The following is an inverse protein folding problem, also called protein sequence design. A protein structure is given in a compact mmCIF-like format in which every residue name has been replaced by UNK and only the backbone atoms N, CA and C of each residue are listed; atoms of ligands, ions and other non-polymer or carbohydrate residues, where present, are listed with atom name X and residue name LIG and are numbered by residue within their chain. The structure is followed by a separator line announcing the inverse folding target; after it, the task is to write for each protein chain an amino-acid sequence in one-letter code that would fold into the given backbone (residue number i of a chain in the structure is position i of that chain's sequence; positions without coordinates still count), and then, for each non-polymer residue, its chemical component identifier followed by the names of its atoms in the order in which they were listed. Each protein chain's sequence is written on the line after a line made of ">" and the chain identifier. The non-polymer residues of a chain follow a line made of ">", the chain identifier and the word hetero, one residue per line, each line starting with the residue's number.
data_IF_402222722678
#
_entry.id   IF_402222722678
#
_cell.length_a   1.000
_cell.length_b   1.000
_cell.length_c   1.000
_cell.angle_alpha   90.00
_cell.angle_beta   90.00
_cell.angle_gamma   90.00
#
_symmetry.space_group_name_H-M   'P 1'
#
loop_
_entity.id
_entity.type
_entity.pdbx_description
1 polymer ?
#
# COMPACT_ATOMS: atom_id res chain seq x y z
N UNK A 1 -60.24 28.38 -18.61
CA UNK A 1 -59.24 27.42 -19.65
C UNK A 1 -57.55 27.31 -19.93
N UNK A 2 -57.44 28.92 -20.52
CA UNK A 2 -56.05 29.08 -20.66
C UNK A 2 -55.32 29.28 -19.35
N UNK A 3 -56.23 29.91 -18.34
CA UNK A 3 -55.38 30.61 -16.98
C UNK A 3 -55.43 29.36 -15.94
N UNK A 4 -56.49 28.62 -16.32
CA UNK A 4 -56.52 27.23 -15.12
C UNK A 4 -54.98 26.44 -15.58
N UNK A 5 -54.73 26.12 -16.67
CA UNK A 5 -53.39 25.63 -17.05
C UNK A 5 -51.91 26.29 -16.84
N UNK A 6 -52.27 27.59 -16.72
CA UNK A 6 -50.91 28.51 -16.49
C UNK A 6 -51.00 28.73 -14.94
N UNK A 7 -51.91 28.46 -14.22
CA UNK A 7 -51.92 28.53 -12.13
C UNK A 7 -51.60 27.06 -12.29
N UNK A 8 -51.92 25.37 -12.85
CA UNK A 8 -51.69 24.31 -12.55
C UNK A 8 -49.98 24.36 -12.81
N UNK A 9 -49.25 24.60 -14.16
CA UNK A 9 -47.85 24.81 -14.04
C UNK A 9 -47.24 25.76 -13.45
N UNK A 10 -47.92 27.00 -12.88
CA UNK A 10 -47.09 27.49 -11.59
C UNK A 10 -47.25 26.47 -10.19
N UNK A 11 -47.90 26.03 -10.11
CA UNK A 11 -48.16 25.49 -8.70
C UNK A 11 -47.24 24.25 -8.98
N UNK A 12 -46.84 23.31 -10.32
CA UNK A 12 -46.16 22.27 -10.35
C UNK A 12 -44.33 22.63 -10.46
N UNK A 13 -44.71 23.55 -10.75
CA UNK A 13 -42.92 24.48 -10.87
C UNK A 13 -42.27 24.76 -9.03
N UNK A 14 -43.32 25.52 -8.55
CA UNK A 14 -42.94 25.74 -6.71
C UNK A 14 -43.10 24.39 -6.55
N UNK A 15 -44.31 23.55 -6.72
CA UNK A 15 -43.29 21.89 -5.95
C UNK A 15 -42.55 21.29 -6.37
N UNK A 16 -42.18 21.62 -7.53
CA UNK A 16 -40.74 20.74 -7.79
C UNK A 16 -39.76 22.02 -7.88
N UNK A 17 -39.82 23.13 -7.39
CA UNK A 17 -38.47 24.22 -7.17
C UNK A 17 -38.71 23.43 -5.23
N UNK A 18 -39.61 23.46 -4.42
CA UNK A 18 -39.68 23.59 -3.13
C UNK A 18 -39.14 21.73 -3.03
N UNK A 19 -39.23 20.80 -3.93
CA UNK A 19 -38.91 19.34 -3.49
C UNK A 19 -37.21 19.00 -3.96
N UNK A 20 -36.66 19.93 -4.93
CA UNK A 20 -35.73 20.14 -5.43
C UNK A 20 -34.85 20.98 -4.08
N UNK A 21 -34.71 21.84 -3.58
CA UNK A 21 -34.12 22.63 -2.69
C UNK A 21 -34.04 21.99 -1.44
N UNK A 22 -35.06 21.01 -0.94
CA UNK A 22 -35.39 20.16 0.21
C UNK A 22 -34.20 19.12 -0.07
N UNK A 23 -34.05 18.22 -1.61
CA UNK A 23 -33.44 17.40 -1.74
C UNK A 23 -32.17 17.95 -1.48
N UNK A 24 -31.81 19.24 -2.62
CA UNK A 24 -30.34 19.80 -2.12
C UNK A 24 -29.88 19.91 -0.46
N UNK A 25 -30.91 20.62 0.20
CA UNK A 25 -30.82 21.23 1.64
C UNK A 25 -29.98 19.45 2.43
N UNK A 26 -31.03 18.42 1.96
CA UNK A 26 -31.10 17.14 2.90
C UNK A 26 -29.30 16.47 2.54
N UNK A 27 -29.08 16.66 0.77
CA UNK A 27 -27.60 16.67 0.56
C UNK A 27 -26.80 17.43 1.48
N UNK A 28 -27.10 18.14 1.29
CA UNK A 28 -26.05 19.31 2.51
C UNK A 28 -25.73 19.32 3.55
N UNK A 29 -26.67 18.71 4.39
CA UNK A 29 -26.90 18.59 5.74
C UNK A 29 -26.94 17.43 6.25
N UNK A 30 -27.41 16.59 5.89
CA UNK A 30 -27.22 14.90 6.15
C UNK A 30 -26.82 14.12 4.91
N UNK A 31 -26.13 14.01 4.23
CA UNK A 31 -25.35 13.59 2.93
C UNK A 31 -25.35 12.33 3.46
N UNK A 32 -25.08 11.15 4.23
CA UNK A 32 -25.25 9.72 5.35
C UNK A 32 -26.61 9.38 4.32
N UNK A 33 -27.56 9.81 5.33
CA UNK A 33 -28.78 9.00 4.96
C UNK A 33 -29.26 9.98 3.39
N UNK A 34 -29.12 11.11 2.94
CA UNK A 34 -29.68 11.11 1.19
C UNK A 34 -28.68 10.11 0.43
N UNK A 35 -27.62 10.04 0.53
CA UNK A 35 -26.79 8.69 -0.05
C UNK A 35 -27.33 7.57 0.36
N UNK A 36 -27.69 6.65 1.20
CA UNK A 36 -28.04 5.47 1.22
C UNK A 36 -29.54 5.68 0.99
N UNK A 37 -30.20 6.68 0.80
CA UNK A 37 -31.71 6.68 0.50
C UNK A 37 -32.12 6.95 -0.67
N UNK A 38 -31.62 7.77 -1.46
CA UNK A 38 -31.67 8.74 -2.88
C UNK A 38 -30.78 7.93 -3.65
N UNK A 39 -29.11 8.60 -3.53
CA UNK A 39 -27.60 8.56 -4.01
C UNK A 39 -27.47 6.91 -4.05
N UNK A 40 -27.62 5.77 -3.43
CA UNK A 40 -26.89 4.61 -3.86
C UNK A 40 -28.00 3.91 -4.68
N UNK A 41 -29.26 3.76 -4.33
CA UNK A 41 -30.41 3.45 -5.05
C UNK A 41 -30.57 3.76 -6.51
N UNK A 42 -30.05 4.90 -6.58
CA UNK A 42 -30.55 5.77 -8.07
C UNK A 42 -28.83 5.39 -8.73
N UNK A 43 -27.65 5.25 -7.91
CA UNK A 43 -26.76 4.80 -8.73
C UNK A 43 -26.24 3.03 -9.35
N UNK A 44 -27.04 2.52 -8.07
CA UNK A 44 -27.31 1.07 -8.18
C UNK A 44 -27.67 1.07 -9.92
N UNK A 45 -29.03 1.70 -10.02
CA UNK A 45 -29.76 1.20 -10.57
C UNK A 45 -29.03 1.75 -12.28
N UNK A 46 -28.29 2.64 -12.38
CA UNK A 46 -27.72 3.40 -13.58
C UNK A 46 -26.52 2.59 -13.64
N UNK A 47 -25.73 1.97 -12.81
CA UNK A 47 -24.51 1.44 -13.32
C UNK A 47 -25.42 -0.61 -13.39
N UNK A 48 -26.16 -0.54 -13.43
CA UNK A 48 -26.76 -2.47 -13.82
C UNK A 48 -27.59 -1.59 -15.21
N UNK A 49 -28.09 -1.02 -15.51
CA UNK A 49 -28.99 -0.04 -16.73
C UNK A 49 -27.35 -0.33 -17.97
N UNK A 50 -26.56 0.65 -17.65
CA UNK A 50 -25.13 1.28 -18.36
C UNK A 50 -24.07 -0.32 -18.62
N UNK A 51 -24.33 -1.20 -17.81
CA UNK A 51 -23.66 -2.07 -18.03
C UNK A 51 -23.28 -3.01 -18.97
N UNK A 52 -24.15 -3.12 -20.02
CA UNK A 52 -23.91 -3.55 -21.20
C UNK A 52 -23.45 -3.10 -22.34
N UNK A 53 -23.91 -1.07 -22.39
CA UNK A 53 -22.74 -0.62 -22.97
C UNK A 53 -21.32 -0.47 -22.15
N UNK A 54 -21.03 -0.81 -21.13
CA UNK A 54 -19.89 -0.45 -20.81
C UNK A 54 -19.29 -1.57 -21.00
N UNK A 55 -19.95 -2.64 -20.53
CA UNK A 55 -18.96 -4.12 -20.79
C UNK A 55 -18.42 -4.31 -22.67
N UNK A 56 -19.00 -3.70 -23.60
CA UNK A 56 -19.32 -4.02 -24.61
C UNK A 56 -17.80 -2.75 -24.87
N UNK A 57 -17.91 -1.63 -24.40
CA UNK A 57 -17.05 -0.76 -24.77
C UNK A 57 -15.50 -1.10 -23.86
N UNK A 58 -15.64 -1.54 -22.86
CA UNK A 58 -14.32 -2.46 -22.20
C UNK A 58 -14.35 -3.73 -22.35
N UNK A 59 -14.72 -4.36 -23.44
CA UNK A 59 -13.99 -5.50 -24.14
C UNK A 59 -14.41 -6.80 -23.36
N UNK A 60 -15.35 -6.16 -22.65
CA UNK A 60 -15.77 -7.54 -21.61
C UNK A 60 -17.00 -8.52 -21.65
N UNK A 61 -17.37 -8.32 -22.77
CA UNK A 61 -18.43 -9.35 -23.62
C UNK A 61 -17.62 -10.41 -24.46
N UNK A 62 -18.55 -11.71 -24.60
CA UNK A 62 -18.51 -12.45 -25.63
C UNK A 62 -19.10 -12.82 -26.47
N UNK A 63 -18.89 -12.93 -27.66
CA UNK A 63 -20.18 -13.48 -28.55
C UNK A 63 -20.41 -14.85 -28.96
N UNK A 64 -21.85 -14.92 -28.21
CA UNK A 64 -22.91 -16.59 -28.42
C UNK A 64 -23.63 -16.58 -29.73
N UNK A 65 -23.90 -17.37 -30.13
CA UNK A 65 -24.35 -17.75 -31.14
C UNK A 65 -25.69 -17.76 -30.99
N UNK A 66 -26.77 -17.28 -30.27
CA UNK A 66 -28.12 -17.59 -30.37
C UNK A 66 -28.79 -18.09 -31.57
N UNK A 67 -30.15 -18.65 -31.19
CA UNK A 67 -30.79 -18.93 -32.25
C UNK A 67 -32.10 -17.54 -32.11
N UNK A 68 -32.46 -16.96 -33.03
CA UNK A 68 -33.35 -16.08 -33.57
C UNK A 68 -34.10 -16.16 -33.98
N UNK A 69 -35.39 -16.09 -33.78
CA UNK A 69 -36.75 -15.86 -34.52
C UNK A 69 -36.83 -14.92 -35.17
N UNK A 70 -36.84 -15.15 -36.54
CA UNK A 70 -37.57 -13.65 -37.61
C UNK A 70 -38.40 -14.17 -38.36
N UNK A 71 -39.56 -13.24 -38.03
CA UNK A 71 -41.13 -13.08 -39.08
C UNK A 71 -40.23 -12.45 -40.39
N UNK A 72 -40.58 -12.94 -41.32
CA UNK A 72 -40.53 -12.45 -42.45
C UNK A 72 -41.48 -12.70 -43.75
N UNK A 73 -41.99 -11.20 -43.97
CA UNK A 73 -43.41 -11.14 -45.04
C UNK A 73 -42.64 -12.15 -45.84
N UNK A 74 -44.17 -13.14 -46.45
CA UNK A 74 -43.95 -14.05 -47.44
C UNK A 74 -44.82 -13.47 -48.45
N UNK A 75 -44.59 -14.03 -49.56
CA UNK A 75 -45.47 -13.52 -50.85
C UNK A 75 -46.97 -13.41 -50.75
N UNK A 76 -47.77 -12.27 -50.82
CA UNK A 76 -48.98 -11.78 -50.66
C UNK A 76 -49.93 -13.37 -51.38
N UNK A 77 -50.33 -13.82 -50.93
CA UNK A 77 -51.13 -14.61 -51.51
C UNK A 77 -52.49 -14.15 -52.31
N UNK A 78 -52.96 -14.75 -53.50
CA UNK A 78 -53.82 -13.89 -53.90
C UNK A 78 -55.20 -13.90 -52.99
N UNK A 79 -55.22 -14.23 -51.95
CA UNK A 79 -56.08 -13.86 -50.77
C UNK A 79 -56.22 -12.16 -50.60
N UNK A 80 -55.14 -11.94 -50.09
CA UNK A 80 -54.82 -10.29 -49.88
C UNK A 80 -54.18 -10.83 -48.28
N UNK A 81 -53.84 -12.14 -47.75
CA UNK A 81 -53.31 -12.83 -46.36
C UNK A 81 -52.06 -12.48 -47.06
N UNK A 82 -50.86 -12.08 -46.13
CA UNK A 82 -49.72 -11.56 -45.92
C UNK A 82 -49.60 -13.00 -44.85
N UNK A 83 -48.24 -14.13 -46.14
CA UNK A 83 -48.30 -15.49 -45.07
C UNK A 83 -46.81 -15.23 -44.30
N UNK A 84 -46.63 -15.25 -43.32
CA UNK A 84 -45.68 -14.34 -42.51
C UNK A 84 -45.02 -16.16 -42.47
N UNK A 85 -43.03 -16.11 -42.89
CA UNK A 85 -42.27 -17.11 -42.99
C UNK A 85 -42.01 -17.02 -41.31
N UNK A 86 -41.72 -18.33 -40.63
CA UNK A 86 -41.15 -18.15 -39.46
C UNK A 86 -39.26 -18.31 -39.76
N UNK A 87 -38.25 -17.73 -39.74
CA UNK A 87 -37.00 -18.43 -39.94
C UNK A 87 -36.38 -18.37 -38.96
N UNK A 88 -35.55 -19.49 -38.32
CA UNK A 88 -35.03 -19.82 -37.08
C UNK A 88 -33.46 -19.29 -37.88
N UNK A 89 -32.50 -18.44 -37.29
CA UNK A 89 -31.30 -18.05 -37.82
C UNK A 89 -30.54 -18.00 -36.37
N UNK A 90 -29.45 -18.18 -36.65
CA UNK A 90 -28.29 -18.23 -35.39
C UNK A 90 -27.44 -16.76 -35.94
N UNK A 91 -27.77 -16.28 -34.99
CA UNK A 91 -27.06 -14.81 -34.76
C UNK A 91 -26.36 -14.35 -33.39
N UNK A 92 -24.75 -13.93 -33.69
CA UNK A 92 -23.96 -13.81 -32.94
C UNK A 92 -24.46 -12.75 -31.82
N UNK A 93 -24.88 -12.82 -30.69
CA UNK A 93 -25.20 -11.76 -29.64
C UNK A 93 -23.99 -11.51 -29.10
N UNK A 94 -23.61 -10.53 -28.57
CA UNK A 94 -23.02 -9.94 -27.46
C UNK A 94 -23.26 -10.08 -26.11
N UNK A 95 -23.04 -11.50 -25.06
CA UNK A 95 -23.26 -11.94 -23.98
C UNK A 95 -22.38 -11.19 -23.14
N UNK A 96 -22.97 -10.07 -22.44
CA UNK A 96 -22.53 -9.87 -20.82
C UNK A 96 -21.75 -10.69 -19.89
N UNK A 97 -21.01 -10.10 -18.96
CA UNK A 97 -20.84 -11.04 -18.14
C UNK A 97 -22.26 -10.56 -17.00
N UNK A 98 -22.63 -11.54 -15.92
CA UNK A 98 -23.71 -11.28 -15.01
C UNK A 98 -23.25 -10.54 -13.71
N UNK A 99 -23.64 -9.52 -13.66
CA UNK A 99 -23.62 -8.43 -12.27
C UNK A 99 -24.58 -8.42 -11.52
N UNK A 100 -23.98 -8.87 -10.35
CA UNK A 100 -24.94 -8.73 -8.75
C UNK A 100 -25.52 -7.30 -8.70
N UNK A 101 -25.92 -7.04 -7.73
CA UNK A 101 -26.42 -6.19 -6.96
C UNK A 101 -25.29 -5.29 -6.51
N UNK A 102 -24.86 -3.67 -7.14
CA UNK A 102 -23.61 -2.93 -6.43
C UNK A 102 -23.92 -2.77 -5.00
N UNK A 103 -23.29 -3.13 -4.15
CA UNK A 103 -23.33 -2.89 -2.68
C UNK A 103 -22.54 -1.72 -2.30
N UNK A 104 -22.80 -0.81 -1.50
CA UNK A 104 -22.42 0.12 -1.06
C UNK A 104 -20.90 -0.10 -0.31
N UNK A 105 -19.90 1.22 -0.34
CA UNK A 105 -18.44 0.80 0.55
C UNK A 105 -18.57 2.25 1.17
N UNK A 106 -17.60 2.84 2.06
CA UNK A 106 -17.67 4.20 3.06
C UNK A 106 -17.21 5.05 1.29
N UNK A 107 -15.92 5.08 0.86
CA UNK A 107 -15.94 5.72 -0.41
C UNK A 107 -16.22 5.15 -1.63
N UNK A 108 -17.42 4.22 -2.10
CA UNK A 108 -17.63 3.79 -3.29
C UNK A 108 -19.14 2.79 -3.27
N UNK A 109 -18.96 1.91 -3.95
CA UNK A 109 -19.60 1.14 -4.52
C UNK A 109 -18.36 -0.26 -4.36
N UNK A 110 -19.00 -1.76 -4.41
CA UNK A 110 -18.56 -2.89 -5.19
C UNK A 110 -19.37 -3.42 -5.46
N UNK A 111 -19.25 -4.18 -6.75
CA UNK A 111 -20.15 -5.10 -7.48
C UNK A 111 -19.11 -6.56 -7.74
N UNK A 112 -20.14 -7.70 -7.72
CA UNK A 112 -19.86 -9.32 -7.85
C UNK A 112 -20.06 -9.39 -9.19
N UNK A 113 -19.06 -9.81 -10.55
CA UNK A 113 -19.07 -10.32 -11.62
C UNK A 113 -19.06 -11.85 -11.37
N UNK A 114 -20.24 -13.09 -12.52
CA UNK A 114 -19.64 -13.79 -12.80
C UNK A 114 -18.54 -13.63 -14.69
N UNK A 115 -17.68 -14.30 -14.26
CA UNK A 115 -16.90 -14.69 -15.65
C UNK A 115 -17.62 -15.17 -16.53
N UNK A 116 -17.68 -14.87 -17.97
CA UNK A 116 -17.88 -15.75 -18.92
C UNK A 116 -17.09 -16.53 -19.39
N UNK A 117 -17.32 -17.63 -19.72
CA UNK A 117 -16.40 -18.99 -20.23
C UNK A 117 -15.14 -18.22 -21.43
N UNK A 118 -14.18 -18.68 -20.64
CA UNK A 118 -12.61 -18.26 -21.36
C UNK A 118 -12.08 -16.74 -20.68
N UNK A 119 -12.44 -15.99 -20.25
CA UNK A 119 -12.44 -14.81 -19.11
C UNK A 119 -11.65 -15.11 -18.01
N UNK A 120 -10.46 -14.23 -17.60
CA UNK A 120 -9.75 -14.83 -16.29
C UNK A 120 -9.57 -13.02 -15.67
N UNK A 121 -9.79 -12.88 -14.35
CA UNK A 121 -9.07 -11.85 -13.87
C UNK A 121 -8.65 -10.83 -14.39
N UNK A 122 -7.64 -11.09 -15.13
CA UNK A 122 -7.13 -10.14 -15.56
C UNK A 122 -7.58 -9.02 -16.63
N UNK A 123 -8.21 -9.75 -17.77
CA UNK A 123 -9.08 -9.48 -18.39
C UNK A 123 -9.71 -7.70 -18.14
N UNK A 124 -10.00 -8.25 -16.74
CA UNK A 124 -10.69 -7.16 -15.95
C UNK A 124 -9.65 -6.27 -15.31
N UNK A 125 -8.41 -6.34 -14.42
CA UNK A 125 -7.76 -5.79 -14.25
C UNK A 125 -7.13 -4.87 -15.16
N UNK A 126 -7.16 -5.24 -16.86
CA UNK A 126 -6.76 -4.35 -18.05
C UNK A 126 -7.67 -3.50 -18.46
N UNK A 127 -8.72 -3.65 -17.58
CA UNK A 127 -10.04 -2.46 -18.62
C UNK A 127 -10.47 -1.84 -17.02
N UNK A 128 -9.66 -1.94 -15.87
CA UNK A 128 -10.00 -1.01 -14.37
C UNK A 128 -10.08 -0.04 -14.66
N UNK A 129 -9.09 0.74 -15.59
CA UNK A 129 -8.93 2.12 -15.65
C UNK A 129 -10.10 2.55 -17.05
N UNK A 130 -10.81 1.94 -17.83
CA UNK A 130 -11.87 2.29 -18.84
C UNK A 130 -13.39 1.74 -18.44
N UNK A 131 -13.23 1.02 -17.60
CA UNK A 131 -14.35 0.79 -16.05
C UNK A 131 -14.59 2.02 -15.52
N UNK A 132 -13.47 3.15 -15.23
CA UNK A 132 -13.56 3.90 -14.25
C UNK A 132 -13.88 4.88 -14.90
N UNK A 133 -13.47 5.09 -16.09
CA UNK A 133 -13.65 6.19 -16.43
C UNK A 133 -14.82 6.53 -17.46
N UNK A 134 -15.82 5.15 -17.45
CA UNK A 134 -17.01 4.75 -18.27
C UNK A 134 -18.09 5.25 -16.74
N UNK A 135 -17.40 4.65 -15.63
CA UNK A 135 -18.36 4.81 -14.69
C UNK A 135 -18.04 6.71 -14.01
N UNK A 136 -17.33 7.04 -14.28
CA UNK A 136 -17.00 8.66 -13.77
C UNK A 136 -16.35 8.36 -12.70
N UNK A 137 -15.80 7.57 -11.97
CA UNK A 137 -14.99 6.78 -10.46
C UNK A 137 -13.30 7.25 -10.25
N UNK A 138 -13.17 7.59 -9.49
CA UNK A 138 -11.36 8.04 -9.26
C UNK A 138 -11.01 6.27 -9.50
N UNK A 139 -11.27 5.24 -9.46
CA UNK A 139 -10.60 4.27 -9.40
C UNK A 139 -11.42 3.02 -9.32
N UNK A 140 -10.97 1.75 -10.10
CA UNK A 140 -11.57 0.90 -9.99
C UNK A 140 -10.58 -0.62 -9.67
N UNK A 141 -10.68 -1.02 -8.43
CA UNK A 141 -10.00 -2.08 -8.33
C UNK A 141 -10.50 -3.96 -8.55
N UNK A 142 -9.76 -4.91 -8.66
CA UNK A 142 -10.25 -5.79 -9.48
C UNK A 142 -9.49 -6.69 -8.46
N UNK A 143 -10.81 -7.57 -8.04
CA UNK A 143 -10.48 -9.39 -6.78
C UNK A 143 -10.70 -10.71 -7.79
N UNK A 144 -10.22 -11.24 -7.26
CA UNK A 144 -11.05 -13.07 -7.49
C UNK A 144 -10.41 -13.57 -6.02
N UNK A 145 -11.93 -13.70 -5.39
CA UNK A 145 -11.58 -13.96 -3.90
C UNK A 145 -12.26 -15.50 -4.20
N UNK A 146 -12.90 -15.90 -5.04
CA UNK A 146 -12.96 -17.38 -5.63
C UNK A 146 -13.15 -16.86 -7.31
N UNK A 147 -12.77 -18.89 -7.88
CA UNK A 147 -12.84 -19.19 -8.88
C UNK A 147 -14.15 -18.45 -9.97
N UNK A 148 -14.36 -18.10 -10.57
CA UNK A 148 -15.67 -17.48 -11.55
C UNK A 148 -15.96 -16.64 -11.19
N UNK A 149 -15.48 -15.73 -10.57
CA UNK A 149 -15.95 -14.49 -9.93
C UNK A 149 -14.89 -13.52 -9.61
N UNK A 150 -15.12 -12.50 -9.81
CA UNK A 150 -14.38 -10.85 -10.30
C UNK A 150 -15.56 -10.15 -9.22
N UNK A 151 -15.01 -9.62 -7.84
CA UNK A 151 -15.36 -8.15 -7.55
C UNK A 151 -14.57 -7.09 -8.01
N UNK A 152 -14.89 -6.27 -8.23
CA UNK A 152 -15.01 -4.82 -9.10
C UNK A 152 -15.36 -3.71 -6.99
N UNK A 153 -14.20 -3.01 -6.77
CA UNK A 153 -14.59 -1.92 -6.01
C UNK A 153 -13.96 -0.78 -6.65
N UNK A 154 -15.05 -0.11 -6.41
CA UNK A 154 -14.55 0.95 -6.85
C UNK A 154 -14.71 1.90 -6.02
N UNK A 155 -13.87 3.62 -6.20
CA UNK A 155 -13.38 4.38 -5.56
C UNK A 155 -14.31 6.02 -6.16
N UNK A 156 -15.32 6.51 -5.61
CA UNK A 156 -15.84 7.16 -6.33
C UNK A 156 -14.82 8.86 -6.00
N UNK A 157 -14.30 8.97 -4.88
CA UNK A 157 -13.32 10.39 -4.74
C UNK A 157 -12.04 9.43 -3.78
N UNK A 158 -11.09 10.37 -4.93
CA UNK A 158 -9.89 9.80 -3.54
C UNK A 158 -9.66 10.41 -2.33
N UNK A 159 -9.93 9.30 -1.19
CA UNK A 159 -9.51 9.42 -0.17
C UNK A 159 -8.27 9.86 0.30
N UNK A 160 -7.39 9.85 -0.05
CA UNK A 160 -5.94 10.43 -0.17
C UNK A 160 -5.66 11.78 -0.55
N UNK A 161 -6.61 12.25 -0.94
CA UNK A 161 -6.72 14.48 -0.97
C UNK A 161 -6.51 14.48 0.04
N UNK A 162 -6.86 14.88 1.28
CA UNK A 162 -6.89 14.91 2.23
C UNK A 162 -5.97 14.52 3.44
N UNK A 163 -5.04 14.53 3.78
CA UNK A 163 -3.96 14.36 5.08
C UNK A 163 -4.88 14.79 6.19
N UNK A 164 -5.06 13.17 7.02
CA UNK A 164 -6.17 13.97 8.50
C UNK A 164 -5.55 13.08 9.62
N UNK A 165 -5.18 13.91 10.65
CA UNK A 165 -4.51 13.50 11.60
C UNK A 165 -5.08 12.08 12.31
N UNK A 166 -4.34 11.48 12.73
CA UNK A 166 -4.74 9.93 13.45
C UNK A 166 -3.95 10.22 14.52
N UNK A 167 -4.45 9.22 15.75
CA UNK A 167 -3.99 9.50 16.78
C UNK A 167 -2.87 8.40 17.03
N UNK A 168 -1.98 8.69 17.64
CA UNK A 168 -0.95 7.83 17.78
C UNK A 168 -1.57 6.39 18.15
N UNK A 169 -0.34 5.31 17.59
CA UNK A 169 -0.59 3.98 18.02
C UNK A 169 0.08 3.75 19.66
N UNK A 170 -0.65 3.15 20.51
CA UNK A 170 0.07 2.66 21.59
C UNK A 170 0.52 1.34 21.54
N UNK A 171 0.46 0.16 20.46
CA UNK A 171 1.42 -0.47 20.58
C UNK A 171 2.53 -1.18 19.89
N UNK A 172 3.34 -1.54 20.64
CA UNK A 172 4.84 -2.22 20.34
C UNK A 172 5.20 -2.16 19.37
N UNK A 173 6.24 -1.53 18.95
CA UNK A 173 6.45 -1.81 17.29
C UNK A 173 5.43 -1.55 16.09
N UNK A 174 4.66 -0.69 16.21
CA UNK A 174 3.26 -0.72 15.51
C UNK A 174 3.12 0.88 15.36
N UNK A 175 3.18 1.49 14.18
CA UNK A 175 3.29 2.74 14.13
C UNK A 175 2.14 3.53 12.93
N UNK A 176 0.67 4.19 13.40
CA UNK A 176 0.44 4.74 12.06
C UNK A 176 1.04 5.72 11.26
N UNK A 177 1.33 5.55 10.42
CA UNK A 177 1.44 6.51 9.56
C UNK A 177 0.72 7.37 8.59
N UNK A 178 -0.38 6.75 8.52
CA UNK A 178 -0.80 7.06 7.44
C UNK A 178 -2.56 6.53 7.20
N UNK A 179 -2.91 6.73 6.12
CA UNK A 179 -4.55 6.23 5.65
C UNK A 179 -4.36 5.86 4.38
N UNK A 180 -4.72 4.58 4.23
CA UNK A 180 -4.82 3.52 3.00
C UNK A 180 -5.91 4.04 2.25
N UNK A 181 -6.48 4.05 0.42
CA UNK A 181 -7.44 4.32 0.07
C UNK A 181 -8.46 4.08 0.55
N UNK A 182 -8.68 3.08 1.06
CA UNK A 182 -9.67 1.95 2.27
C UNK A 182 -10.30 2.68 2.89
N UNK A 183 -9.85 4.07 3.49
CA UNK A 183 -9.90 5.00 4.22
C UNK A 183 -9.16 4.19 5.68
N UNK A 184 -8.72 2.92 5.44
CA UNK A 184 -8.19 2.22 7.07
C UNK A 184 -7.14 3.12 7.23
N UNK A 185 -6.35 3.05 8.47
CA UNK A 185 -5.27 3.62 9.03
C UNK A 185 -4.15 2.69 8.27
N UNK A 186 -3.34 3.75 7.44
CA UNK A 186 -1.97 2.91 7.28
C UNK A 186 -0.78 2.93 8.44
N UNK A 187 -0.56 1.33 8.55
CA UNK A 187 0.19 1.19 10.02
C UNK A 187 1.51 0.34 9.37
N UNK A 188 2.54 0.75 10.07
CA UNK A 188 3.65 0.20 9.96
C UNK A 188 3.75 -0.88 11.59
N UNK A 189 3.08 -2.26 11.14
CA UNK A 189 4.04 -3.20 12.07
C UNK A 189 5.46 -4.09 11.97
N UNK A 190 6.51 -3.63 12.52
CA UNK A 190 7.48 -4.37 13.07
C UNK A 190 7.60 -5.86 13.10
N UNK A 191 6.46 -6.33 13.87
CA UNK A 191 6.49 -7.49 14.09
C UNK A 191 5.88 -8.53 13.79
N UNK A 192 5.02 -7.90 12.91
CA UNK A 192 4.45 -8.66 11.57
C UNK A 192 5.00 -8.82 10.27
N UNK A 193 6.03 -7.36 9.90
CA UNK A 193 6.64 -7.36 8.68
C UNK A 193 8.20 -6.80 8.68
N UNK A 194 8.59 -7.78 9.66
CA UNK A 194 10.49 -7.37 10.33
C UNK A 194 11.06 -5.63 9.42
N UNK A 195 11.11 -5.91 8.32
CA UNK A 195 12.19 -5.24 7.41
C UNK A 195 10.96 -4.41 6.45
N UNK A 196 11.30 -3.32 6.42
CA UNK A 196 10.61 -2.15 4.73
C UNK A 196 11.72 -1.49 4.56
N UNK A 197 11.58 -1.51 2.93
CA UNK A 197 11.79 -0.59 1.97
C UNK A 197 10.71 0.31 1.49
N UNK A 198 11.88 1.11 1.68
CA UNK A 198 10.98 2.59 1.32
C UNK A 198 11.89 3.64 0.21
N UNK A 199 10.79 3.62 -1.11
CA UNK A 199 12.15 4.03 -2.30
C UNK A 199 10.84 5.21 -2.51
N UNK A 200 11.48 6.19 -3.66
CA UNK A 200 11.09 6.85 -4.31
C UNK A 200 11.73 8.34 -4.41
N UNK A 201 11.89 8.99 -5.46
CA UNK A 201 12.22 10.09 -5.67
C UNK A 201 12.83 11.83 -4.46
N UNK A 202 13.52 12.77 -4.88
CA UNK A 202 13.24 13.59 -4.03
C UNK A 202 12.17 14.39 -3.85
N UNK A 203 11.64 14.66 -3.12
CA UNK A 203 10.53 15.35 -2.55
C UNK A 203 9.10 14.47 -2.71
N UNK A 204 9.59 13.39 -3.01
CA UNK A 204 8.22 12.40 -3.07
C UNK A 204 7.52 12.17 -1.49
N UNK A 205 8.07 12.00 -0.38
CA UNK A 205 7.74 12.35 1.02
C UNK A 205 7.89 10.79 1.35
N UNK A 206 9.68 10.09 1.18
CA UNK A 206 10.22 9.52 2.09
C UNK A 206 10.38 9.49 3.58
N UNK A 207 11.38 11.06 3.76
CA UNK A 207 11.56 11.54 4.88
C UNK A 207 10.55 12.02 5.73
N UNK A 208 9.15 12.54 4.90
CA UNK A 208 8.24 12.53 5.59
C UNK A 208 7.68 11.38 6.40
N UNK A 209 7.12 10.30 5.50
CA UNK A 209 7.35 8.94 6.17
C UNK A 209 8.45 8.47 7.07
N UNK A 210 9.34 8.68 6.91
CA UNK A 210 10.45 8.92 8.25
C UNK A 210 10.11 9.58 9.59
N UNK A 211 9.92 10.57 9.37
CA UNK A 211 9.28 11.40 10.63
C UNK A 211 7.87 11.10 11.31
N UNK A 212 6.89 10.32 10.32
CA UNK A 212 5.98 9.77 11.04
C UNK A 212 5.99 8.86 11.68
N UNK A 213 6.83 8.03 11.52
CA UNK A 213 7.43 6.80 12.16
C UNK A 213 8.73 7.46 13.35
N UNK A 214 9.20 7.81 13.33
CA UNK A 214 10.05 8.43 14.22
C UNK A 214 8.65 9.03 15.52
N UNK A 215 8.23 9.65 15.47
CA UNK A 215 7.42 10.34 16.12
C UNK A 215 5.85 9.26 16.78
N UNK A 216 5.68 8.31 16.00
CA UNK A 216 4.91 7.25 16.73
C UNK A 216 5.75 6.18 17.30
N UNK A 217 7.33 6.38 17.32
CA UNK A 217 7.85 5.18 17.92
C UNK A 217 8.77 5.41 19.01
N UNK A 218 8.87 7.31 19.10
CA UNK A 218 9.20 8.00 20.08
C UNK A 218 8.92 7.87 21.91
N UNK A 219 7.92 7.56 21.83
CA UNK A 219 6.76 7.81 23.03
C UNK A 219 7.22 5.55 23.93
N UNK A 220 7.61 4.72 22.80
CA UNK A 220 7.73 3.25 22.97
C UNK A 220 8.90 2.79 23.50
N UNK A 221 9.11 1.58 24.39
CA UNK A 221 10.08 1.25 24.98
C UNK A 221 11.11 0.49 23.94
N UNK A 222 11.57 1.38 22.85
CA UNK A 222 12.40 0.72 21.77
C UNK A 222 13.84 1.72 21.10
N UNK A 223 14.87 0.69 21.36
CA UNK A 223 15.80 1.96 20.62
C UNK A 223 15.44 2.09 19.48
N UNK A 224 15.89 3.04 18.85
CA UNK A 224 16.40 3.76 17.39
C UNK A 224 17.81 3.80 17.31
N UNK A 225 18.28 3.49 16.21
CA UNK A 225 19.61 3.73 15.70
C UNK A 225 19.42 3.97 14.46
N UNK A 226 19.97 5.24 13.74
CA UNK A 226 20.39 5.92 12.51
C UNK A 226 21.13 5.31 11.85
N UNK A 227 20.68 5.63 10.37
CA UNK A 227 22.30 5.36 9.53
C UNK A 227 22.25 6.58 8.61
N UNK A 228 22.90 7.97 8.41
CA UNK A 228 22.82 8.96 7.95
C UNK A 228 24.01 8.91 7.15
N UNK A 229 24.30 8.91 6.18
CA UNK A 229 25.86 9.10 5.55
C UNK A 229 25.88 10.26 4.74
N UNK A 230 24.71 11.01 4.80
CA UNK A 230 24.79 12.54 4.17
C UNK A 230 25.51 13.67 5.05
N UNK A 231 26.79 13.17 6.19
CA UNK A 231 26.51 14.23 7.17
C UNK A 231 26.03 14.28 8.13
N UNK A 232 24.96 13.25 8.48
CA UNK A 232 23.86 13.04 9.65
C UNK A 232 22.61 14.19 9.54
N UNK A 233 22.49 15.30 8.60
CA UNK A 233 21.46 16.43 8.63
C UNK A 233 20.10 15.60 8.16
N UNK A 234 19.78 14.37 7.94
CA UNK A 234 18.14 13.79 7.89
C UNK A 234 18.05 13.70 9.53
N UNK A 235 18.67 13.01 10.38
CA UNK A 235 18.62 12.10 11.53
C UNK A 235 19.65 13.51 12.73
N UNK A 236 20.01 14.12 12.58
CA UNK A 236 20.69 14.58 13.93
C UNK A 236 19.69 15.52 14.59
N UNK A 237 18.55 15.89 14.03
CA UNK A 237 17.71 16.58 14.89
C UNK A 237 17.17 15.71 15.92
N UNK A 238 17.23 14.33 15.77
CA UNK A 238 16.42 13.35 16.24
C UNK A 238 17.04 12.60 17.16
N UNK A 239 18.78 13.43 17.50
CA UNK A 239 19.25 12.78 17.93
C UNK A 239 19.50 12.21 19.95
N UNK A 240 18.72 13.11 19.97
CA UNK A 240 17.84 13.11 21.79
C UNK A 240 17.19 11.72 21.71
N UNK A 241 17.00 11.06 20.93
CA UNK A 241 15.54 9.95 20.65
C UNK A 241 16.71 8.67 20.14
N UNK A 242 17.47 9.01 19.49
CA UNK A 242 18.41 8.09 19.18
C UNK A 242 19.38 7.24 19.82
N UNK A 243 19.29 6.18 20.16
CA UNK A 243 20.22 4.95 20.70
C UNK A 243 21.81 4.90 20.07
N UNK A 244 21.76 5.17 18.90
CA UNK A 244 22.97 5.53 18.25
C UNK A 244 22.93 6.24 16.89
N UNK A 245 23.62 6.86 16.22
CA UNK A 245 23.51 7.51 14.77
C UNK A 245 25.00 7.59 14.52
N UNK A 246 25.27 7.05 13.06
CA UNK A 246 26.33 6.91 12.05
C UNK A 246 26.24 7.57 10.99
N UNK A 247 26.59 8.74 10.99
CA UNK A 247 27.26 9.53 9.80
C UNK A 247 28.24 9.54 8.88
N UNK A 248 28.82 8.61 9.46
CA UNK A 248 30.05 7.92 8.24
C UNK A 248 29.97 6.76 7.82
N UNK A 249 31.20 6.46 7.09
CA UNK A 249 31.30 4.86 7.06
C UNK A 249 31.58 4.22 7.78
N UNK A 250 32.92 4.64 8.48
CA UNK A 250 33.53 3.43 9.30
C UNK A 250 32.57 3.57 10.76
N UNK A 251 31.48 4.44 11.13
CA UNK A 251 30.96 4.69 11.92
C UNK A 251 30.11 3.58 11.46
N UNK A 252 29.44 3.52 10.54
CA UNK A 252 28.25 2.55 9.84
C UNK A 252 29.19 1.17 10.00
N UNK A 253 30.24 0.84 9.68
CA UNK A 253 30.53 -0.45 9.97
C UNK A 253 30.52 -0.76 11.46
N UNK A 254 31.55 -0.08 12.27
CA UNK A 254 31.26 -0.40 13.37
C UNK A 254 30.07 -0.55 14.35
N UNK A 255 28.91 0.22 13.80
CA UNK A 255 27.46 0.29 14.35
C UNK A 255 26.91 -1.12 13.72
N UNK A 256 26.94 -1.76 12.76
CA UNK A 256 26.50 -2.75 11.66
C UNK A 256 26.75 -4.17 12.56
N UNK A 257 28.64 -4.06 12.89
CA UNK A 257 29.09 -5.07 13.86
C UNK A 257 28.47 -4.92 15.03
N UNK A 258 28.24 -4.28 15.54
CA UNK A 258 27.69 -3.88 17.28
C UNK A 258 26.03 -4.86 16.81
N UNK A 259 25.70 -4.52 16.42
CA UNK A 259 24.24 -5.06 15.74
C UNK A 259 24.05 -6.79 15.28
N UNK A 260 25.27 -7.22 14.77
CA UNK A 260 25.34 -8.48 14.54
C UNK A 260 26.02 -8.86 16.04
N UNK A 261 26.82 -8.38 16.60
CA UNK A 261 27.27 -9.07 17.84
C UNK A 261 25.86 -9.37 18.77
N UNK A 262 25.37 -7.83 18.72
CA UNK A 262 24.19 -7.99 20.16
C UNK A 262 23.04 -9.45 19.30
N UNK A 263 22.74 -9.54 17.66
CA UNK A 263 21.74 -10.33 17.27
C UNK A 263 22.46 -11.77 18.16
N UNK A 264 24.01 -12.36 17.88
CA UNK A 264 24.37 -13.26 18.42
C UNK A 264 24.50 -13.47 19.82
N UNK A 265 24.81 -12.47 20.45
CA UNK A 265 24.21 -12.42 22.47
C UNK A 265 22.86 -12.88 22.79
N UNK A 266 21.94 -12.24 21.69
CA UNK A 266 20.30 -12.66 21.71
C UNK A 266 20.10 -14.13 21.54
N UNK A 267 20.40 -14.51 20.57
CA UNK A 267 20.45 -16.26 20.01
C UNK A 267 21.41 -16.51 21.10
N UNK A 268 22.10 -16.53 21.81
CA UNK A 268 22.90 -17.32 22.65
C UNK A 268 21.85 -17.43 23.81
N UNK A 269 21.34 -16.26 24.31
CA UNK A 269 20.01 -15.74 25.32
C UNK A 269 18.88 -16.74 24.89
N UNK A 270 18.39 -16.90 24.09
CA UNK A 270 17.06 -17.42 23.53
C UNK A 270 17.33 -19.01 23.57
N UNK A 271 18.67 -19.26 23.12
CA UNK A 271 19.30 -20.93 22.97
C UNK A 271 18.90 -21.48 24.73
N UNK A 272 19.36 -20.57 25.73
CA UNK A 272 19.97 -20.89 27.40
C UNK A 272 18.55 -20.83 27.77
N UNK A 273 17.61 -20.37 27.39
CA UNK A 273 16.33 -20.27 27.74
C UNK A 273 15.02 -20.97 26.80
N UNK A 274 15.85 -22.02 26.12
CA UNK A 274 14.56 -22.82 25.62
C UNK A 274 13.94 -22.60 24.34
N UNK A 275 13.75 -20.79 24.10
CA UNK A 275 13.44 -19.92 23.11
C UNK A 275 13.48 -20.18 22.03
N UNK A 276 13.20 -19.43 20.84
CA UNK A 276 12.98 -19.91 19.73
C UNK A 276 13.45 -18.37 19.09
N UNK A 277 12.80 -17.42 20.32
CA UNK A 277 12.72 -15.85 19.70
C UNK A 277 12.67 -15.06 21.11
N UNK A 278 13.15 -13.94 21.21
CA UNK A 278 13.15 -12.50 22.25
C UNK A 278 11.38 -12.52 22.67
N UNK A 279 10.02 -13.05 21.96
CA UNK A 279 9.13 -12.71 22.29
C UNK A 279 9.01 -13.74 23.12
N UNK A 280 9.00 -15.03 23.42
CA UNK A 280 9.11 -16.23 24.16
C UNK A 280 9.65 -16.12 25.51
N UNK A 281 10.66 -15.17 25.60
CA UNK A 281 11.15 -14.52 27.11
C UNK A 281 10.41 -14.10 27.92
N UNK A 282 10.62 -14.23 29.23
CA UNK A 282 9.94 -13.90 30.13
C UNK A 282 9.86 -11.93 30.07
N UNK A 283 9.17 -11.24 30.36
CA UNK A 283 9.32 -9.58 30.16
C UNK A 283 10.21 -8.40 30.64
N UNK A 284 10.99 -9.28 31.83
CA UNK A 284 11.86 -8.90 32.84
C UNK A 284 13.44 -9.29 32.45
N UNK A 285 13.54 -10.21 31.58
CA UNK A 285 14.88 -11.09 31.12
C UNK A 285 15.19 -10.47 28.73
N UNK A 286 13.52 -9.93 28.56
CA UNK A 286 13.50 -9.66 27.21
C UNK A 286 14.04 -8.68 26.95
N UNK A 287 15.04 -8.68 25.76
CA UNK A 287 15.88 -7.73 25.40
C UNK A 287 15.50 -6.52 24.62
N UNK A 288 15.61 -5.49 24.66
CA UNK A 288 14.79 -4.05 24.02
C UNK A 288 15.02 -4.15 22.70
N UNK A 289 13.97 -4.11 21.77
CA UNK A 289 14.11 -4.15 20.32
C UNK A 289 14.08 -2.98 19.67
N UNK A 290 15.27 -3.69 18.79
CA UNK A 290 15.99 -2.10 18.04
C UNK A 290 15.02 -1.68 16.84
N UNK A 291 14.82 -0.48 16.42
CA UNK A 291 14.50 -0.51 14.51
C UNK A 291 15.54 0.70 14.37
N UNK A 292 16.09 -0.01 13.22
CA UNK A 292 17.15 0.56 12.63
C UNK A 292 16.60 0.96 11.28
N UNK A 293 17.09 2.89 11.28
CA UNK A 293 16.53 3.83 10.42
C UNK A 293 17.60 3.61 9.17
N UNK A 294 17.46 3.77 8.02
CA UNK A 294 18.75 4.08 6.79
C UNK A 294 18.10 5.25 6.16
N UNK A 295 18.57 6.43 5.94
CA UNK A 295 18.47 7.27 5.83
C UNK A 295 18.26 7.47 3.86
N UNK A 296 19.71 7.20 3.73
CA UNK A 296 19.74 6.50 1.95
C UNK A 296 20.77 5.04 1.88
N UNK A 297 20.20 4.32 1.53
CA UNK A 297 20.71 2.54 1.26
C UNK A 297 22.01 2.74 0.43
N UNK A 298 21.99 3.58 -0.68
CA UNK A 298 22.85 3.74 -1.74
C UNK A 298 24.32 4.22 -0.94
N UNK A 299 24.07 5.31 -0.05
CA UNK A 299 25.09 6.29 0.76
C UNK A 299 25.76 4.46 0.89
N UNK A 300 25.67 3.47 1.70
CA UNK A 300 25.99 2.18 2.20
C UNK A 300 26.64 1.93 1.40
N UNK A 301 27.00 1.68 0.05
CA UNK A 301 27.05 0.89 -1.21
C UNK A 301 28.22 1.63 -2.07
N UNK A 302 27.98 3.12 -2.03
CA UNK A 302 28.80 3.54 -3.01
C UNK A 302 30.01 3.59 -2.56
N UNK A 303 30.84 3.16 -3.73
CA UNK A 303 32.36 2.93 -3.73
C UNK A 303 33.09 4.43 -4.25
N UNK A 304 33.67 5.52 -3.52
CA UNK A 304 34.40 6.27 -4.29
C UNK A 304 35.73 6.08 -4.43
N UNK A 305 36.75 5.29 -3.45
CA UNK A 305 37.97 4.54 -4.21
C UNK A 305 37.83 2.82 -3.74
N UNK A 306 38.57 2.44 -4.46
CA UNK A 306 39.01 0.35 -4.32
C UNK A 306 39.50 0.88 -3.12
N UNK A 307 39.82 0.65 -2.49
CA UNK A 307 40.57 0.80 -1.13
C UNK A 307 39.20 0.51 -0.41
N UNK A 308 37.83 1.24 -0.48
CA UNK A 308 36.61 0.95 0.35
C UNK A 308 36.12 -0.16 0.35
N UNK A 309 36.40 -1.09 -0.29
CA UNK A 309 35.83 -2.50 -1.63
C UNK A 309 35.61 -3.37 -0.13
N UNK A 310 36.70 -3.36 0.62
CA UNK A 310 36.17 -4.36 2.07
C UNK A 310 35.47 -3.81 2.60
N UNK A 311 35.76 -2.57 3.50
CA UNK A 311 34.44 -2.18 4.31
C UNK A 311 33.12 -2.27 3.66
N UNK A 312 32.93 -2.02 2.35
CA UNK A 312 31.36 -2.16 1.70
C UNK A 312 30.95 -3.71 1.62
N UNK A 313 31.70 -4.42 1.42
CA UNK A 313 31.52 -5.71 1.36
C UNK A 313 31.28 -6.13 3.20
N UNK A 314 31.91 -5.63 4.09
CA UNK A 314 31.71 -6.24 5.27
C UNK A 314 29.79 -5.53 6.22
N UNK A 315 29.91 -3.99 5.42
CA UNK A 315 28.68 -3.29 5.77
C UNK A 315 27.64 -4.43 5.02
N UNK A 316 27.81 -4.88 3.52
CA UNK A 316 26.92 -5.78 2.79
C UNK A 316 26.37 -6.98 3.65
N UNK A 317 27.55 -7.94 4.08
CA UNK A 317 26.99 -8.75 4.89
C UNK A 317 26.59 -8.69 6.36
N UNK A 318 26.84 -7.69 6.77
CA UNK A 318 26.24 -7.52 8.35
C UNK A 318 25.19 -7.05 8.19
N UNK A 319 24.36 -6.12 7.21
CA UNK A 319 23.13 -5.83 7.00
C UNK A 319 22.36 -6.60 6.36
N UNK A 320 22.65 -7.62 5.49
CA UNK A 320 21.80 -8.84 5.16
C UNK A 320 22.00 -9.92 6.13
N UNK A 321 22.79 -9.75 7.06
CA UNK A 321 23.01 -10.62 8.32
C UNK A 321 21.41 -10.05 9.31
N UNK A 322 21.90 -8.79 9.73
CA UNK A 322 20.46 -8.68 9.92
C UNK A 322 19.06 -8.53 9.62
N UNK A 323 19.04 -8.88 8.29
CA UNK A 323 17.74 -8.63 7.79
C UNK A 323 17.17 -10.14 7.65
N UNK A 324 18.27 -11.02 7.67
CA UNK A 324 17.91 -12.66 7.88
C UNK A 324 17.52 -13.15 9.10
N UNK A 325 18.28 -12.52 10.00
CA UNK A 325 17.68 -13.13 11.52
C UNK A 325 17.44 -12.23 12.32
N UNK A 326 17.70 -10.93 12.18
CA UNK A 326 17.10 -10.04 13.03
C UNK A 326 15.90 -10.06 13.96
N UNK A 327 14.48 -10.40 12.78
CA UNK A 327 12.94 -10.56 13.18
C UNK A 327 12.83 -11.52 14.68
N UNK A 328 14.13 -12.65 14.35
CA UNK A 328 13.83 -13.56 16.03
C UNK A 328 14.31 -12.77 17.27
N UNK A 329 15.59 -11.65 16.66
CA UNK A 329 15.81 -11.38 17.96
C UNK A 329 15.74 -9.94 17.92
N UNK A 330 14.63 -9.15 17.64
CA UNK A 330 13.83 -8.33 17.85
C UNK A 330 14.71 -6.88 17.35
N UNK A 331 15.45 -7.64 16.32
CA UNK A 331 15.96 -5.60 15.00
C UNK A 331 15.54 -6.17 13.80
N UNK A 332 14.69 -4.80 13.50
CA UNK A 332 14.10 -4.14 12.50
C UNK A 332 14.58 -2.94 11.70
N UNK A 333 14.11 -3.37 10.54
CA UNK A 333 14.94 -2.55 9.43
C UNK A 333 13.52 -1.56 8.83
N UNK A 334 14.39 -0.35 8.30
CA UNK A 334 13.60 0.77 7.83
C UNK A 334 14.35 1.26 6.75
N UNK A 335 14.65 0.52 5.50
CA UNK A 335 15.67 1.44 4.95
C UNK A 335 15.14 1.88 3.94
N UNK A 336 15.42 3.01 3.94
CA UNK A 336 15.03 4.47 2.77
C UNK A 336 15.98 4.10 1.22
N UNK A 337 15.28 4.35 0.36
CA UNK A 337 16.74 4.77 -0.79
C UNK A 337 15.90 5.53 -2.16
N UNK A 338 17.27 6.33 -3.05
CA UNK A 338 16.14 7.01 -4.18
C UNK A 338 16.38 5.44 -5.07
N UNK A 339 17.58 5.43 -4.85
CA UNK A 339 18.31 3.80 -5.93
C UNK A 339 18.28 2.66 -4.99
N UNK A 340 17.85 1.34 -5.52
CA UNK A 340 17.86 0.21 -4.85
C UNK A 340 18.26 -1.20 -5.75
N UNK A 341 18.28 -0.96 -6.71
CA UNK A 341 19.13 -1.57 -8.44
C UNK A 341 20.44 -2.38 -7.36
N UNK A 342 20.35 -3.68 -8.41
CA UNK A 342 21.85 -4.24 -8.39
C UNK A 342 22.88 -3.53 -8.76
N UNK A 343 22.60 -2.23 -8.91
CA UNK A 343 23.97 -1.07 -9.84
C UNK A 343 24.91 -1.01 -8.52
N UNK A 344 24.01 -1.11 -7.37
CA UNK A 344 24.49 -0.59 -6.35
C UNK A 344 25.71 -1.37 -5.73
N UNK A 345 25.46 -2.94 -5.86
CA UNK A 345 26.87 -3.10 -5.23
C UNK A 345 26.43 -5.01 -4.85
N UNK A 346 27.13 -5.93 -4.45
CA UNK A 346 26.66 -7.41 -3.88
C UNK A 346 26.18 -7.12 -2.80
N UNK A 347 25.18 -8.05 -2.79
CA UNK A 347 24.12 -8.16 -1.57
C UNK A 347 22.97 -7.48 -1.26
N UNK A 348 23.16 -6.14 -2.27
CA UNK A 348 21.29 -5.37 -2.72
C UNK A 348 20.32 -6.12 -2.77
N UNK A 349 20.63 -7.15 -3.30
CA UNK A 349 19.77 -8.08 -4.17
C UNK A 349 18.66 -8.56 -3.05
N UNK A 350 19.78 -9.69 -2.73
CA UNK A 350 19.33 -10.39 -0.97
C UNK A 350 18.66 -9.55 -0.02
N UNK A 351 19.90 -8.48 -0.11
CA UNK A 351 18.54 -7.53 1.05
C UNK A 351 17.30 -7.39 0.34
N UNK A 352 17.17 -6.56 -0.63
CA UNK A 352 15.59 -6.58 -1.02
C UNK A 352 14.73 -7.38 -1.03
N UNK A 353 15.16 -8.86 -1.09
CA UNK A 353 14.03 -10.25 -0.61
C UNK A 353 13.90 -10.35 0.76
N UNK A 354 14.88 -9.76 1.80
CA UNK A 354 14.55 -9.59 3.02
C UNK A 354 13.46 -8.83 3.28
N UNK A 355 13.27 -7.85 2.84
CA UNK A 355 12.53 -6.45 3.06
C UNK A 355 10.83 -7.29 2.49
N UNK A 356 10.37 -7.51 3.09
CA UNK A 356 8.71 -8.16 2.87
C UNK A 356 7.88 -7.01 2.91
N UNK A 357 8.11 -5.66 3.81
CA UNK A 357 7.76 -4.80 3.77
C UNK A 357 8.34 -3.62 2.31
N UNK A 358 7.11 -3.24 1.53
CA UNK A 358 7.49 -2.48 0.53
C UNK A 358 6.67 -1.25 0.36
N UNK A 359 7.63 0.16 0.19
CA UNK A 359 6.51 1.54 0.11
C UNK A 359 7.38 1.49 -1.00
N UNK A 360 6.37 2.50 -2.44
CA UNK A 360 6.92 2.89 -3.77
C UNK A 360 6.17 4.20 -3.76
N UNK A 361 6.59 4.94 -3.38
CA UNK A 361 6.64 6.81 -3.24
C UNK A 361 6.55 6.73 -4.74
N UNK A 362 6.34 8.19 -5.67
CA UNK A 362 6.84 8.96 -6.85
C UNK A 362 8.32 8.63 -7.16
N UNK A 363 8.25 7.96 -8.24
CA UNK A 363 9.68 7.25 -8.82
C UNK A 363 9.89 8.38 -10.11
N UNK A 364 11.52 8.45 -10.29
CA UNK A 364 11.95 8.87 -11.53
C UNK A 364 11.62 7.96 -13.24
N UNK A 365 12.00 7.01 -12.66
CA UNK A 365 12.14 5.55 -13.64
C UNK A 365 11.12 4.27 -13.58
N UNK A 366 10.54 3.98 -14.32
CA UNK A 366 9.80 2.89 -14.37
C UNK A 366 10.50 1.35 -13.62
N UNK A 367 11.95 1.71 -13.65
CA UNK A 367 12.77 0.50 -13.19
C UNK A 367 12.69 0.52 -11.25
N UNK A 368 12.99 1.75 -11.22
CA UNK A 368 12.73 1.82 -9.65
C UNK A 368 11.46 1.12 -8.72
N UNK A 369 10.49 1.28 -9.60
CA UNK A 369 9.05 1.32 -9.13
C UNK A 369 9.21 -0.83 -9.52
N UNK A 370 9.87 -0.99 -10.33
CA UNK A 370 9.71 -2.83 -10.53
C UNK A 370 10.71 -2.71 -9.50
N UNK A 371 12.18 -2.46 -9.67
CA UNK A 371 13.06 -3.37 -8.05
C UNK A 371 12.02 -3.04 -6.76
N UNK A 372 11.46 -2.14 -6.65
CA UNK A 372 10.82 -1.61 -5.32
C UNK A 372 9.78 -2.52 -4.56
N UNK A 373 8.80 -3.03 -6.03
CA UNK A 373 7.56 -3.54 -5.72
C UNK A 373 7.68 -4.76 -6.13
N UNK A 374 8.49 -5.45 -6.97
CA UNK A 374 9.26 -6.76 -7.42
C UNK A 374 7.64 -7.53 -8.16
N UNK A 375 8.00 -9.12 -8.06
CA UNK A 375 6.72 -9.12 -8.86
C UNK A 375 4.87 -9.52 -8.38
N UNK A 376 5.03 -7.68 -7.49
CA UNK A 376 3.57 -7.61 -7.31
C UNK A 376 2.59 -7.51 -8.48
N UNK A 377 1.31 -7.45 -8.36
CA UNK A 377 0.51 -7.22 -9.40
C UNK A 377 0.79 -5.84 -10.42
N UNK A 378 0.87 -6.75 -12.15
CA UNK A 378 1.12 -5.06 -12.40
C UNK A 378 0.38 -3.59 -12.67
N UNK A 379 -0.68 -3.72 -11.86
CA UNK A 379 -1.51 -2.72 -11.45
C UNK A 379 -1.14 -2.01 -10.39
N UNK A 380 0.06 -2.83 -9.28
CA UNK A 380 0.83 -1.78 -8.64
C UNK A 380 1.89 -0.98 -8.76
N UNK A 381 2.37 -1.28 -10.48
CA UNK A 381 3.45 -0.64 -10.87
C UNK A 381 3.26 0.12 -11.76
N UNK A 382 1.79 0.04 -11.99
CA UNK A 382 1.06 1.14 -13.13
C UNK A 382 0.34 2.45 -12.24
N UNK A 383 -0.05 1.97 -10.47
CA UNK A 383 -0.06 2.86 -10.23
C UNK A 383 0.47 3.75 -9.49
N UNK A 384 1.94 3.09 -9.18
CA UNK A 384 3.16 3.56 -8.57
C UNK A 384 3.59 4.96 -10.02
N UNK A 385 3.95 4.47 -10.94
CA UNK A 385 4.26 5.35 -11.66
C UNK A 385 3.07 6.52 -12.35
N UNK A 386 2.47 6.21 -11.63
CA UNK A 386 0.86 7.31 -11.79
C UNK A 386 1.16 8.48 -11.17
N UNK A 387 1.75 8.19 -10.12
CA UNK A 387 1.79 9.22 -8.72
C UNK A 387 2.15 10.42 -9.55
N UNK A 388 1.03 11.49 -8.59
CA UNK A 388 1.76 12.74 -9.59
C UNK A 388 2.66 13.33 -8.62
N UNK A 389 3.46 14.40 -9.21
CA UNK A 389 4.46 15.32 -8.39
C UNK A 389 3.57 16.13 -6.93
N UNK A 390 2.53 16.47 -7.25
CA UNK A 390 1.95 17.39 -6.41
C UNK A 390 1.23 16.91 -5.66
N UNK A 391 1.69 15.67 -4.96
CA UNK A 391 0.84 14.60 -4.19
C UNK A 391 1.36 13.83 -3.37
N UNK A 392 2.92 14.40 -2.94
CA UNK A 392 3.67 13.62 -2.15
C UNK A 392 3.34 13.38 -0.75
N UNK A 393 3.51 11.99 -0.37
CA UNK A 393 3.45 11.17 0.45
C UNK A 393 2.96 10.07 0.37
N UNK A 394 2.23 10.48 -1.25
CA UNK A 394 1.51 9.41 -1.61
C UNK A 394 2.58 8.07 -2.37
N UNK A 395 1.99 6.87 -1.81
CA UNK A 395 2.72 5.79 -2.22
C UNK A 395 1.87 4.52 -2.59
N UNK A 396 2.76 3.19 -3.04
CA UNK A 396 2.40 1.97 -3.54
C UNK A 396 2.80 1.43 -2.08
N UNK A 397 1.46 0.72 -1.52
CA UNK A 397 2.48 -0.04 -0.09
C UNK A 397 1.68 -1.71 -0.45
N UNK A 398 2.97 -2.62 0.44
CA UNK A 398 2.61 -3.56 0.26
C UNK A 398 3.36 -4.81 1.41
N UNK A 399 2.52 -5.77 1.78
CA UNK A 399 3.12 -6.29 3.43
C UNK A 399 2.85 -7.58 2.94
N UNK A 400 3.17 -8.78 3.78
CA UNK A 400 2.92 -10.20 3.54
C UNK A 400 1.85 -11.21 2.76
N UNK A 401 1.11 -10.19 3.08
CA UNK A 401 -0.39 -10.47 2.26
C UNK A 401 -0.28 -10.69 1.09
N UNK A 402 0.54 -10.09 -0.19
CA UNK A 402 0.63 -9.88 -1.35
C UNK A 402 -0.37 -9.21 -1.52
N UNK A 403 -1.06 -8.13 -0.97
CA UNK A 403 -2.10 -7.11 -1.46
C UNK A 403 -1.54 -6.21 -1.26
N UNK A 404 -1.70 -4.99 -2.71
CA UNK A 404 -0.99 -3.49 -2.68
C UNK A 404 -2.38 -2.64 -2.54
N UNK A 405 -2.02 -1.74 -1.66
CA UNK A 405 -2.99 -0.28 -1.16
C UNK A 405 -2.40 0.68 -1.97
N UNK A 406 -2.89 1.82 -2.49
CA UNK A 406 -2.38 3.57 -2.28
C UNK A 406 -2.75 3.94 -1.02
N UNK A 407 -1.57 4.32 -0.61
CA UNK A 407 -1.73 5.00 1.06
C UNK A 407 -1.18 6.37 0.72
N UNK A 408 -1.21 7.31 1.84
CA UNK A 408 -0.61 8.88 1.93
C UNK A 408 -0.80 8.70 3.41
N UNK A 409 0.83 9.01 3.45
CA UNK A 409 1.51 9.49 4.67
C UNK A 409 0.64 10.70 5.48
N UNK A 410 0.96 11.02 6.80
CA UNK A 410 0.57 12.18 7.54
C UNK A 410 1.39 13.07 6.80
N UNK A 411 1.51 14.28 7.02
CA UNK A 411 2.49 15.10 6.79
C UNK A 411 2.92 15.64 9.15
N UNK A 412 4.08 15.24 8.62
CA UNK A 412 4.88 15.67 10.15
C UNK A 412 6.20 16.52 9.65
N UNK A 413 5.97 17.70 9.96
CA UNK A 413 7.04 18.63 10.05
C UNK A 413 8.57 17.85 10.81
N UNK A 414 9.88 18.20 10.18
CA UNK A 414 11.09 17.98 10.55
C UNK A 414 10.68 18.72 12.50
N UNK A 415 10.51 19.94 12.72
CA UNK A 415 9.83 20.86 14.08
C UNK A 415 9.06 19.61 14.84
N UNK A 416 8.23 18.88 14.08
CA UNK A 416 7.03 18.04 15.11
C UNK A 416 7.89 17.25 15.40
N UNK A 417 8.78 16.00 15.05
CA UNK A 417 9.78 14.92 14.94
C UNK A 417 10.50 15.52 15.78
N UNK A 418 11.50 16.49 15.28
CA UNK A 418 12.14 16.58 16.56
C UNK A 418 11.69 17.41 17.96
N UNK A 419 10.58 17.84 18.27
CA UNK A 419 10.13 18.14 19.39
C UNK A 419 9.47 16.75 19.91
N UNK A 420 8.73 15.92 18.98
CA UNK A 420 8.57 14.08 19.46
C UNK A 420 10.11 13.57 20.25
N UNK A 421 10.98 13.91 19.45
CA UNK A 421 12.26 13.35 19.51
C UNK A 421 12.69 13.82 21.42
N UNK A 422 12.54 14.90 21.62
CA UNK A 422 12.95 15.99 22.60
C UNK A 422 12.15 15.14 23.99
N UNK A 423 10.64 15.36 23.86
CA UNK A 423 9.61 15.23 24.26
C UNK A 423 9.95 13.59 25.31
N UNK A 424 10.46 12.77 24.68
CA UNK A 424 10.32 11.31 25.02
C UNK A 424 12.13 10.91 24.85
N UNK A 425 13.37 12.05 25.09
CA UNK A 425 14.28 11.95 25.33
C UNK A 425 14.25 10.52 26.25
N UNK A 426 14.14 10.96 27.71
CA UNK A 426 14.36 9.67 28.57
C UNK A 426 13.99 8.50 28.45
N UNK A 427 13.35 8.35 27.43
CA UNK A 427 13.13 6.63 27.38
C UNK A 427 13.78 6.30 26.20
N UNK A 428 15.04 7.18 25.69
CA UNK A 428 15.69 6.81 24.93
C UNK A 428 16.54 5.61 25.73
N UNK A 429 16.71 4.52 25.37
CA UNK A 429 17.79 3.28 25.83
C UNK A 429 19.64 3.51 25.41
N UNK A 430 20.29 3.76 26.88
CA UNK A 430 21.86 3.98 26.35
C UNK A 430 22.33 2.66 25.26
N UNK A 431 23.24 3.06 24.52
CA UNK A 431 23.98 2.49 23.70
C UNK A 431 24.72 1.48 23.75
N UNK A 432 25.32 2.26 25.25
CA UNK A 432 26.19 0.99 25.88
C UNK A 432 25.97 0.14 26.63
N UNK A 433 24.51 0.10 27.08
CA UNK A 433 24.28 -0.15 28.12
C UNK A 433 23.15 -1.92 27.42
N UNK A 434 22.85 -1.68 26.02
CA UNK A 434 22.47 -2.31 25.30
C UNK A 434 23.62 -2.94 24.75
N UNK A 435 24.68 -2.78 24.38
CA UNK A 435 25.90 -3.50 24.50
C UNK A 435 26.81 -3.94 24.89
N UNK A 436 26.85 -3.91 26.53
CA UNK A 436 27.49 -4.06 27.59
C UNK A 436 27.29 -5.66 27.57
N UNK A 437 26.45 -6.52 27.26
CA UNK A 437 27.21 -8.35 26.81
C UNK A 437 27.99 -8.18 25.97
N UNK A 438 28.59 -7.85 24.55
CA UNK A 438 29.21 -7.85 23.64
C UNK A 438 30.53 -8.30 23.25
N UNK A 439 31.49 -7.35 24.46
CA UNK A 439 32.76 -7.28 25.04
C UNK A 439 32.76 -9.04 26.27
N UNK A 440 31.74 -9.75 26.73
CA UNK A 440 31.97 -10.82 27.40
C UNK A 440 32.06 -11.83 25.90
N UNK A 441 31.04 -12.13 25.10
CA UNK A 441 30.82 -12.98 24.12
C UNK A 441 31.90 -13.24 22.95
N UNK A 442 32.82 -11.78 22.97
CA UNK A 442 34.09 -11.89 21.68
C UNK A 442 35.08 -12.61 22.29
N UNK A 443 35.25 -13.28 23.66
CA UNK A 443 35.89 -14.14 24.24
C UNK A 443 35.86 -15.44 23.87
N UNK A 444 34.55 -15.77 23.66
CA UNK A 444 34.44 -17.67 22.93
C UNK A 444 34.06 -17.33 21.25
N UNK A 445 35.32 -17.94 21.11
CA UNK A 445 35.00 -18.40 19.58
C UNK A 445 33.96 -19.37 19.18
N UNK A 446 32.92 -18.87 18.94
CA UNK A 446 31.70 -19.18 17.92
C UNK A 446 32.02 -18.92 16.79
N UNK A 447 32.76 -20.10 15.98
CA UNK A 447 33.21 -20.02 14.63
C UNK A 447 32.32 -19.90 13.97
N UNK A 448 31.83 -18.41 13.23
CA UNK A 448 30.29 -18.33 12.75
C UNK A 448 30.44 -19.33 11.33
N UNK A 449 31.44 -20.26 11.03
CA UNK A 449 31.31 -21.10 9.69
C UNK A 449 30.40 -22.51 10.04
N UNK A 450 30.45 -22.59 11.20
CA UNK A 450 29.65 -23.98 11.71
C UNK A 450 27.87 -23.56 11.79
N UNK A 451 27.49 -22.44 11.74
CA UNK A 451 26.11 -21.77 11.53
C UNK A 451 25.31 -21.36 10.28
N UNK A 452 26.21 -21.82 9.70
CA UNK A 452 25.99 -21.99 7.79
C UNK A 452 25.54 -23.01 6.99
N UNK A 453 25.99 -24.00 7.71
CA UNK A 453 26.03 -25.91 7.45
C UNK A 453 24.87 -26.76 7.96
N UNK A 454 23.63 -25.73 8.99
CA UNK A 454 22.90 -26.49 9.83
C UNK A 454 21.63 -25.66 9.09
#
# INVERSE_FOLDING_TARGET
>A
MRDDLLLTFLDASVVLAVVVAGLWAWRRWHYRSFWLVAGYPLMALSVRATWRKVALGCGLTKKRQRWWFTLTPGAVASTGLVKVRRRFQRIAVDTKPWMWLPLPTRHGWRVTLHLLEGQIPEDYTKAAERLAHSWRVHAVRVSSPRPGRVVLATTMRDPLVRVADLPPSSELLKVTVGRLETGKPWEIDFRTVPHWLNAGATQSGKSNLANALIVGLAPQPVALVGFDLKGGVEFTPYASRLSALATSRAESVGLLDNLVGLMIDRMGLCRTAGARNIWQLPPGVRPIPIVVLVDELAELYLMADKSEKDEIAKTSTALLRVAQLGRAFGIYLFCCGQRIGSDLGPGVTALRAQCSGRICHRVNDPETATMTLGDLDPAALVSARAIPAETPGVAIVAGQDGQWYRARSFYVSEQAAEHAARMYSDLTPAWADITSGIHDAATSELDLTELLDA
#
